data_IF_330910767651
#
_entry.id   IF_330910767651
#
_cell.length_a   1.000
_cell.length_b   1.000
_cell.length_c   1.000
_cell.angle_alpha   90.00
_cell.angle_beta   90.00
_cell.angle_gamma   90.00
#
_symmetry.space_group_name_H-M   'P 1'
#
loop_
_entity.id
_entity.type
_entity.pdbx_description
1 polymer ?
#
# COMPACT_ATOMS: atom_id res chain seq x y z
N UNK A 1 -2.06 -1.84 5.15
CA UNK A 1 -3.53 -1.36 5.24
C UNK A 1 -4.01 -1.89 5.88
N UNK A 2 -4.61 -2.03 7.42
CA UNK A 2 -5.22 -2.44 7.86
C UNK A 2 -6.23 -1.42 9.66
N UNK A 3 -7.12 -0.86 8.72
CA UNK A 3 -8.26 -0.96 9.99
C UNK A 3 -8.37 -2.18 10.18
N UNK A 4 -8.36 -3.14 11.35
CA UNK A 4 -9.05 -4.18 11.22
C UNK A 4 -10.66 -4.12 11.21
N UNK A 5 -11.51 -4.62 10.43
CA UNK A 5 -12.80 -4.45 10.33
C UNK A 5 -13.65 -4.20 11.33
N UNK A 6 -12.93 -4.63 13.16
CA UNK A 6 -13.75 -4.44 13.86
C UNK A 6 -13.37 -2.87 14.47
N UNK A 7 -12.28 -2.33 13.77
CA UNK A 7 -11.60 -1.28 14.09
C UNK A 7 -12.20 0.02 13.18
N UNK A 8 -12.61 -0.67 12.21
CA UNK A 8 -13.50 0.39 11.27
C UNK A 8 -15.48 0.20 11.47
N UNK A 9 -15.76 -0.72 12.16
CA UNK A 9 -17.12 -0.67 12.86
C UNK A 9 -17.39 -0.06 14.02
N UNK A 10 -16.13 -0.51 15.38
CA UNK A 10 -15.54 0.56 16.47
C UNK A 10 -15.55 2.07 16.19
N UNK A 11 -15.17 2.30 15.17
CA UNK A 11 -14.80 4.08 14.90
C UNK A 11 -16.34 4.31 14.11
N UNK A 12 -16.64 3.63 13.29
CA UNK A 12 -18.59 4.07 12.77
C UNK A 12 -19.32 4.12 14.29
N UNK A 13 -19.26 3.14 14.99
CA UNK A 13 -20.22 2.97 16.22
C UNK A 13 -19.68 4.26 16.94
N UNK A 14 -18.49 4.66 17.65
CA UNK A 14 -18.08 5.79 18.14
C UNK A 14 -18.66 6.92 17.56
N UNK A 15 -18.57 7.26 16.25
CA UNK A 15 -18.64 8.19 15.42
C UNK A 15 -19.82 8.76 15.89
N UNK A 16 -20.45 8.04 15.75
CA UNK A 16 -22.40 7.83 15.87
C UNK A 16 -22.93 8.31 16.91
N UNK A 17 -22.32 7.86 18.17
CA UNK A 17 -22.45 8.50 19.48
C UNK A 17 -21.93 9.28 20.50
N UNK A 18 -20.72 10.05 19.83
CA UNK A 18 -19.89 10.70 20.15
C UNK A 18 -19.87 12.18 19.40
N UNK A 19 -20.32 11.86 18.48
CA UNK A 19 -20.14 13.29 17.37
C UNK A 19 -21.43 13.54 16.57
N UNK A 20 -22.44 13.89 17.12
CA UNK A 20 -23.84 14.09 16.40
C UNK A 20 -23.82 14.97 15.93
N UNK A 21 -23.08 15.78 15.12
CA UNK A 21 -22.97 16.62 14.80
C UNK A 21 -22.50 15.73 12.66
N UNK A 22 -21.74 15.46 13.15
CA UNK A 22 -21.07 14.37 11.71
C UNK A 22 -22.21 12.94 11.38
N UNK A 23 -22.93 12.59 12.57
CA UNK A 23 -24.07 11.90 12.42
C UNK A 23 -24.99 13.27 11.41
N UNK A 24 -25.43 14.37 12.05
CA UNK A 24 -26.15 14.83 11.20
C UNK A 24 -25.94 15.27 9.99
N UNK A 25 -25.08 15.61 9.51
CA UNK A 25 -24.42 15.76 8.13
C UNK A 25 -24.83 14.77 7.33
N UNK A 26 -24.25 12.96 7.58
CA UNK A 26 -24.21 11.43 7.09
C UNK A 26 -25.38 10.89 7.17
N UNK A 27 -26.38 11.17 8.25
CA UNK A 27 -27.12 10.42 8.89
C UNK A 27 -28.04 9.57 7.20
N UNK A 28 -28.23 10.33 6.46
CA UNK A 28 -29.48 10.55 5.56
C UNK A 28 -28.49 9.39 4.21
N UNK A 29 -27.40 9.94 3.85
CA UNK A 29 -26.26 9.09 3.10
C UNK A 29 -26.20 7.85 3.35
N UNK A 30 -25.64 7.68 4.73
CA UNK A 30 -25.75 6.28 5.49
C UNK A 30 -27.03 5.67 5.22
N UNK A 31 -28.16 6.12 5.86
CA UNK A 31 -29.52 5.32 5.55
C UNK A 31 -30.10 4.74 4.17
N UNK A 32 -29.76 5.46 3.24
CA UNK A 32 -29.70 5.33 2.32
C UNK A 32 -29.13 4.02 1.67
N UNK A 33 -27.98 3.77 1.94
CA UNK A 33 -26.40 2.85 1.61
C UNK A 33 -27.12 1.83 2.17
N UNK A 34 -27.76 1.31 3.77
CA UNK A 34 -28.10 0.58 4.40
C UNK A 34 -29.53 -0.03 4.00
N UNK A 35 -30.26 0.73 3.61
CA UNK A 35 -30.98 0.76 2.96
C UNK A 35 -31.42 0.21 1.60
N UNK A 36 -29.93 0.41 0.95
CA UNK A 36 -29.88 -0.18 -0.66
C UNK A 36 -30.34 -1.92 -0.97
N UNK A 37 -31.32 -1.98 -1.72
CA UNK A 37 -31.79 -3.47 -1.48
C UNK A 37 -30.90 -4.17 -2.28
N UNK A 38 -29.86 -3.68 -3.21
CA UNK A 38 -29.09 -4.98 -3.85
C UNK A 38 -27.61 -4.19 -4.38
N UNK A 39 -26.87 -4.95 -4.77
CA UNK A 39 -25.53 -4.67 -4.80
C UNK A 39 -25.32 -3.51 -5.95
N UNK A 40 -26.27 -3.22 -7.42
CA UNK A 40 -26.66 -2.13 -8.24
C UNK A 40 -26.96 -0.90 -7.22
N UNK A 41 -28.09 -1.07 -6.71
CA UNK A 41 -28.29 0.14 -5.94
C UNK A 41 -26.97 0.78 -5.22
N UNK A 42 -26.78 -0.14 -4.33
CA UNK A 42 -25.50 -0.08 -3.66
C UNK A 42 -24.37 0.88 -4.63
N UNK A 43 -23.67 0.54 -5.18
CA UNK A 43 -22.97 1.07 -6.31
C UNK A 43 -23.33 2.62 -7.04
N UNK A 44 -24.87 2.67 -7.44
CA UNK A 44 -25.26 3.81 -7.30
C UNK A 44 -24.80 4.60 -6.60
N UNK A 45 -24.84 4.43 -5.06
CA UNK A 45 -24.53 5.83 -4.01
C UNK A 45 -22.62 6.14 -3.99
N UNK A 46 -21.91 4.89 -4.61
CA UNK A 46 -20.76 5.02 -4.24
C UNK A 46 -20.18 6.52 -5.00
N UNK A 47 -20.26 7.77 -5.87
CA UNK A 47 -19.75 8.68 -5.66
C UNK A 47 -20.54 9.89 -4.63
N UNK A 48 -21.54 9.42 -4.19
CA UNK A 48 -21.65 10.50 -2.97
C UNK A 48 -21.33 9.83 -1.69
N UNK A 49 -20.73 8.31 -1.40
CA UNK A 49 -20.18 7.67 -0.32
C UNK A 49 -19.01 8.66 0.30
N UNK A 50 -19.02 9.89 1.33
CA UNK A 50 -18.28 10.54 2.53
C UNK A 50 -18.31 10.24 3.59
N UNK A 51 -17.49 9.98 4.63
CA UNK A 51 -17.46 10.35 5.81
C UNK A 51 -18.15 9.29 6.28
N UNK A 52 -18.92 9.28 7.07
CA UNK A 52 -19.59 8.17 7.83
C UNK A 52 -20.36 7.39 6.99
N UNK A 53 -20.65 7.65 5.81
CA UNK A 53 -21.22 7.15 4.47
C UNK A 53 -20.46 6.35 3.92
N UNK A 54 -19.37 6.42 3.39
CA UNK A 54 -17.96 5.29 3.19
C UNK A 54 -17.96 4.99 3.99
N UNK A 55 -18.12 4.81 4.97
CA UNK A 55 -17.75 2.84 6.30
C UNK A 55 -19.33 2.52 6.05
N UNK A 56 -20.58 2.89 6.27
CA UNK A 56 -21.72 1.94 5.66
C UNK A 56 -22.02 1.59 4.19
N UNK A 57 -21.38 2.29 2.97
CA UNK A 57 -20.76 1.49 2.23
C UNK A 57 -19.67 -0.11 2.31
N UNK A 58 -19.09 0.75 2.59
CA UNK A 58 -17.71 -1.08 2.60
C UNK A 58 -18.44 -2.05 3.74
N UNK A 59 -18.93 -1.49 4.49
CA UNK A 59 -19.84 -2.58 4.87
C UNK A 59 -20.96 -2.77 4.46
N UNK A 60 -21.95 -2.26 3.46
CA UNK A 60 -22.86 -3.31 2.45
C UNK A 60 -21.82 -4.02 1.67
N UNK A 61 -20.73 -3.80 0.78
CA UNK A 61 -19.87 -4.05 -0.26
C UNK A 61 -19.37 -5.60 0.82
N UNK A 62 -18.64 -5.68 1.97
CA UNK A 62 -18.44 -6.58 2.72
C UNK A 62 -19.48 -7.90 2.66
N UNK A 63 -20.84 -7.56 3.27
CA UNK A 63 -21.59 -8.16 3.33
C UNK A 63 -22.07 -8.96 1.56
N UNK A 64 -22.05 -8.46 1.01
CA UNK A 64 -22.41 -9.18 -0.27
C UNK A 64 -21.27 -9.55 -0.92
N UNK A 65 -20.24 -9.26 -0.23
CA UNK A 65 -18.75 -10.19 -0.41
C UNK A 65 -18.42 -10.82 -1.93
N UNK A 66 -18.46 -12.04 -2.46
CA UNK A 66 -17.58 -12.26 -3.68
C UNK A 66 -18.89 -11.81 -4.70
N UNK A 67 -20.40 -12.09 -4.29
CA UNK A 67 -20.98 -11.84 -5.74
C UNK A 67 -20.94 -10.58 -6.01
N UNK A 68 -20.09 -9.61 -5.39
CA UNK A 68 -19.91 -8.03 -5.48
C UNK A 68 -19.26 -7.91 -6.73
N UNK A 69 -18.58 -8.72 -7.26
CA UNK A 69 -17.20 -9.12 -8.06
C UNK A 69 -17.48 -8.51 -9.38
N UNK A 70 -18.53 -9.64 -10.26
CA UNK A 70 -18.79 -9.14 -11.47
C UNK A 70 -19.56 -7.85 -12.17
N UNK A 71 -20.33 -7.60 -10.85
CA UNK A 71 -21.17 -6.29 -10.74
C UNK A 71 -19.95 -5.33 -10.67
N UNK A 72 -19.48 -5.03 -9.65
CA UNK A 72 -18.28 -3.72 -9.93
C UNK A 72 -17.21 -3.65 -11.27
N UNK A 73 -16.90 -5.12 -11.52
CA UNK A 73 -16.31 -5.02 -12.82
C UNK A 73 -17.08 -4.70 -14.09
N UNK A 74 -17.82 -4.92 -13.98
CA UNK A 74 -19.14 -4.26 -14.85
C UNK A 74 -19.07 -2.82 -14.95
N UNK A 75 -19.24 -2.32 -13.77
CA UNK A 75 -19.51 -0.91 -13.66
C UNK A 75 -18.53 -0.03 -13.22
N UNK A 76 -16.98 -0.79 -13.76
CA UNK A 76 -15.47 -0.44 -14.03
C UNK A 76 -15.55 -0.01 -15.57
N UNK A 77 -16.04 -1.01 -16.09
CA UNK A 77 -16.18 -1.24 -18.16
C UNK A 77 -16.92 -0.44 -18.51
N UNK A 78 -18.36 -0.21 -18.11
CA UNK A 78 -19.50 0.59 -18.06
C UNK A 78 -19.28 2.12 -18.35
N UNK A 79 -19.99 2.50 -19.08
CA UNK A 79 -20.07 3.91 -19.30
C UNK A 79 -20.62 4.87 -18.13
N UNK A 80 -20.88 3.90 -16.91
CA UNK A 80 -21.42 5.01 -15.88
C UNK A 80 -20.26 5.58 -15.07
N UNK A 81 -19.04 5.37 -15.19
CA UNK A 81 -17.63 6.36 -14.87
C UNK A 81 -17.87 7.94 -15.75
N UNK A 82 -18.60 7.80 -16.93
CA UNK A 82 -17.77 8.73 -17.87
C UNK A 82 -18.94 9.75 -17.03
N UNK A 83 -20.03 9.68 -16.60
CA UNK A 83 -20.91 10.99 -15.63
C UNK A 83 -20.43 11.24 -14.24
N UNK A 84 -19.16 10.74 -13.76
CA UNK A 84 -18.53 11.14 -13.15
C UNK A 84 -16.88 11.43 -13.28
N UNK A 85 -16.72 12.02 -14.55
CA UNK A 85 -15.28 12.83 -15.09
C UNK A 85 -14.19 13.21 -13.66
N UNK A 86 -14.36 14.01 -13.56
CA UNK A 86 -14.03 14.29 -11.62
C UNK A 86 -13.55 13.52 -10.64
N UNK A 87 -14.31 12.53 -10.28
CA UNK A 87 -14.19 11.93 -9.19
C UNK A 87 -13.97 10.53 -9.59
N UNK A 88 -13.70 10.10 -11.31
CA UNK A 88 -13.72 9.18 -11.37
C UNK A 88 -12.54 8.24 -10.97
N UNK A 89 -11.35 8.76 -10.31
CA UNK A 89 -10.09 7.82 -9.98
C UNK A 89 -10.49 7.71 -8.50
N UNK A 90 -11.08 8.56 -7.73
CA UNK A 90 -11.70 8.34 -5.97
C UNK A 90 -12.78 7.16 -6.33
N UNK A 91 -13.88 6.97 -7.28
CA UNK A 91 -14.64 5.95 -7.37
C UNK A 91 -14.07 4.64 -7.81
N UNK A 92 -12.91 4.74 -8.68
CA UNK A 92 -12.41 3.56 -8.79
C UNK A 92 -12.22 2.94 -7.93
N UNK A 93 -11.16 3.83 -6.89
CA UNK A 93 -10.35 3.57 -5.53
C UNK A 93 -11.28 3.10 -4.60
N UNK A 94 -12.36 3.36 -4.52
CA UNK A 94 -13.69 2.50 -3.88
C UNK A 94 -13.92 1.32 -4.39
N UNK A 95 -14.20 0.88 -5.77
CA UNK A 95 -14.04 -0.45 -6.00
C UNK A 95 -13.09 -0.82 -6.40
N UNK A 96 -12.01 -0.85 -6.67
CA UNK A 96 -10.95 -1.47 -6.11
C UNK A 96 -10.56 -2.44 -5.09
N UNK A 97 -10.71 -1.31 -3.77
CA UNK A 97 -10.91 -1.43 -2.85
C UNK A 97 -11.68 -2.59 -2.14
N UNK A 98 -13.01 -2.56 -2.79
CA UNK A 98 -14.22 -3.52 -2.74
C UNK A 98 -13.62 -4.76 -2.89
N UNK A 99 -13.62 -5.14 -4.32
CA UNK A 99 -12.79 -6.31 -4.90
C UNK A 99 -11.55 -7.33 -4.15
N UNK A 100 -10.85 -6.12 -3.35
CA UNK A 100 -9.99 -6.78 -2.57
C UNK A 100 -10.88 -7.60 -1.34
N UNK A 101 -12.11 -7.73 -1.19
CA UNK A 101 -12.52 -8.52 0.02
C UNK A 101 -13.25 -9.49 -0.86
N UNK A 102 -12.91 -9.69 -2.25
CA UNK A 102 -13.88 -11.02 -2.93
C UNK A 102 -12.97 -11.81 -3.56
N UNK A 103 -12.11 -12.27 -2.93
CA UNK A 103 -11.20 -13.61 -2.84
C UNK A 103 -10.57 -13.81 -4.46
N UNK A 104 -10.32 -14.89 -5.00
CA UNK A 104 -10.24 -15.22 -6.21
C UNK A 104 -11.19 -14.63 -7.37
N UNK A 105 -12.19 -13.75 -7.23
CA UNK A 105 -13.46 -13.34 -8.12
C UNK A 105 -13.15 -12.03 -8.11
N UNK A 106 -12.40 -11.19 -7.08
CA UNK A 106 -11.76 -10.14 -7.34
C UNK A 106 -10.74 -10.17 -7.63
N UNK A 107 -10.08 -10.99 -7.94
CA UNK A 107 -8.62 -11.25 -8.96
C UNK A 107 -9.22 -11.36 -10.29
N UNK A 108 -10.32 -12.26 -10.77
CA UNK A 108 -10.62 -12.90 -11.73
C UNK A 108 -11.48 -10.97 -12.34
N UNK A 109 -12.01 -10.16 -11.46
CA UNK A 109 -12.80 -8.57 -11.92
C UNK A 109 -11.70 -7.49 -12.02
N UNK A 110 -10.73 -7.66 -11.77
CA UNK A 110 -9.56 -6.58 -11.96
C UNK A 110 -9.32 -7.38 -13.11
N UNK A 111 -9.14 -8.30 -12.87
CA UNK A 111 -7.96 -8.32 -14.47
C UNK A 111 -9.24 -8.27 -15.70
N UNK A 112 -10.44 -8.73 -15.31
CA UNK A 112 -11.03 -8.57 -16.76
C UNK A 112 -11.19 -7.16 -16.92
N UNK A 113 -11.01 -6.26 -15.99
CA UNK A 113 -11.61 -4.69 -16.06
C UNK A 113 -10.25 -3.83 -16.04
N UNK A 114 -9.19 -4.27 -16.25
CA UNK A 114 -8.03 -4.14 -16.18
C UNK A 114 -7.72 -2.64 -16.98
N UNK A 115 -8.04 -2.83 -18.57
CA UNK A 115 -7.95 -1.93 -19.48
C UNK A 115 -8.65 -0.50 -19.06
N UNK A 116 -9.72 -0.22 -18.62
CA UNK A 116 -11.21 0.16 -18.41
C UNK A 116 -10.68 1.26 -17.23
N UNK A 117 -9.51 1.05 -16.21
CA UNK A 117 -8.62 1.85 -15.14
C UNK A 117 -7.88 2.43 -15.67
N UNK A 118 -7.75 3.84 -14.70
CA UNK A 118 -6.79 5.04 -15.43
C UNK A 118 -5.64 4.59 -14.68
N UNK A 119 -4.17 5.27 -14.74
CA UNK A 119 -3.06 4.97 -13.98
C UNK A 119 -2.78 4.34 -13.05
N UNK A 120 -3.56 5.78 -12.22
CA UNK A 120 -4.29 5.45 -10.71
C UNK A 120 -4.62 4.02 -9.95
N UNK A 121 -6.07 3.81 -10.70
CA UNK A 121 -6.56 2.75 -11.07
C UNK A 121 -5.30 1.31 -11.37
N UNK A 122 -4.80 1.35 -12.03
CA UNK A 122 -3.74 0.70 -12.43
C UNK A 122 -3.05 0.27 -11.36
N UNK A 123 -2.49 1.28 -10.65
CA UNK A 123 -1.25 1.17 -9.52
C UNK A 123 -2.12 0.71 -8.40
N UNK A 124 -3.40 0.91 -7.91
CA UNK A 124 -4.25 0.17 -7.19
C UNK A 124 -4.67 -1.08 -7.13
N UNK A 125 -5.27 -1.61 -8.55
CA UNK A 125 -5.13 -2.79 -8.54
C UNK A 125 -3.86 -3.78 -8.83
N UNK A 126 -2.80 -3.20 -9.36
CA UNK A 126 -1.83 -4.31 -9.25
C UNK A 126 -1.41 -4.22 -8.48
N UNK A 127 -1.45 -3.42 -6.50
CA UNK A 127 -1.34 -4.13 -5.07
C UNK A 127 -2.71 -4.82 -4.34
N UNK A 128 -3.88 -4.73 -5.15
CA UNK A 128 -4.59 -5.61 -4.64
C UNK A 128 -4.06 -6.86 -4.96
N UNK A 129 -4.13 -6.88 -6.35
CA UNK A 129 -3.59 -7.68 -6.59
C UNK A 129 -2.39 -9.06 -6.09
N UNK A 130 -1.55 -8.29 -5.98
CA UNK A 130 -0.57 -8.67 -4.77
C UNK A 130 -1.15 -9.13 -3.36
N UNK A 131 -1.57 -7.94 -3.05
CA UNK A 131 -2.72 -8.66 -2.28
C UNK A 131 -2.99 -10.06 -1.92
N UNK A 132 -4.08 -10.38 -3.03
CA UNK A 132 -4.77 -11.44 -3.07
C UNK A 132 -3.79 -12.56 -3.58
N UNK A 133 -2.01 -12.49 -3.66
CA UNK A 133 -1.29 -13.89 -4.40
C UNK A 133 -1.92 -14.02 -5.23
N UNK A 134 -2.35 -12.92 -6.25
CA UNK A 134 -2.52 -13.72 -7.90
C UNK A 134 -1.41 -13.47 -8.39
N UNK A 135 -0.28 -14.89 -8.25
CA UNK A 135 1.02 -14.78 -9.03
C UNK A 135 0.83 -14.56 -10.44
N UNK A 136 -0.16 -15.37 -11.15
CA UNK A 136 -0.53 -15.32 -12.28
C UNK A 136 -0.47 -14.11 -12.97
N UNK A 137 -0.71 -13.06 -12.37
CA UNK A 137 -0.29 -11.54 -12.92
C UNK A 137 0.67 -10.82 -13.02
N UNK A 138 1.80 -11.46 -12.38
CA UNK A 138 2.83 -11.27 -12.48
C UNK A 138 3.76 -10.08 -13.27
N UNK A 139 3.68 -10.74 -14.77
CA UNK A 139 3.89 -10.46 -15.93
C UNK A 139 3.23 -8.56 -16.42
N UNK A 140 1.80 -8.76 -15.89
CA UNK A 140 1.04 -7.77 -16.33
C UNK A 140 1.07 -6.82 -15.22
N UNK A 141 1.83 -7.08 -13.93
CA UNK A 141 2.58 -5.89 -12.67
C UNK A 141 3.35 -5.54 -13.01
N UNK A 142 4.55 -6.57 -13.89
CA UNK A 142 5.82 -6.02 -14.54
C UNK A 142 5.83 -4.69 -15.59
N UNK A 143 4.84 -5.05 -16.71
CA UNK A 143 4.33 -4.50 -18.01
C UNK A 143 4.16 -2.87 -17.23
N UNK A 144 2.92 -2.97 -16.07
CA UNK A 144 2.77 -1.61 -15.74
C UNK A 144 3.83 -0.98 -14.78
N UNK A 145 4.20 -1.72 -13.95
CA UNK A 145 5.96 -1.17 -13.30
C UNK A 145 6.69 -0.61 -14.39
N UNK A 146 7.30 -0.95 -15.26
CA UNK A 146 7.81 -0.34 -16.80
C UNK A 146 7.10 0.79 -17.66
N UNK A 147 6.24 0.73 -17.39
CA UNK A 147 5.33 2.21 -18.07
C UNK A 147 5.38 3.42 -17.34
N UNK A 148 5.16 2.86 -15.94
CA UNK A 148 5.03 4.22 -14.86
C UNK A 148 6.37 4.57 -13.79
N UNK A 149 7.10 3.51 -14.08
CA UNK A 149 8.68 3.81 -13.63
C UNK A 149 9.31 5.06 -13.87
N UNK A 150 8.64 5.73 -15.29
CA UNK A 150 9.25 7.23 -15.67
C UNK A 150 8.51 7.98 -15.69
N UNK A 151 7.22 7.85 -14.87
CA UNK A 151 6.06 8.76 -14.84
C UNK A 151 6.65 9.38 -13.15
N UNK A 152 6.20 10.93 -13.74
CA UNK A 152 6.53 12.20 -12.96
C UNK A 152 5.50 11.75 -11.18
N UNK A 153 4.41 11.05 -11.24
CA UNK A 153 3.84 10.73 -9.91
C UNK A 153 4.47 8.88 -9.64
N UNK A 154 4.47 8.81 -8.37
CA UNK A 154 4.85 8.02 -7.70
C UNK A 154 4.09 6.61 -8.13
N UNK A 155 3.36 6.31 -9.35
CA UNK A 155 2.37 5.46 -9.58
C UNK A 155 2.81 3.67 -9.72
N UNK A 156 4.50 4.12 -9.82
CA UNK A 156 4.78 2.52 -10.14
C UNK A 156 4.78 1.84 -8.62
N UNK A 157 4.54 2.40 -7.35
CA UNK A 157 4.84 2.21 -6.39
C UNK A 157 4.02 0.33 -5.72
N UNK A 158 2.50 0.78 -6.75
CA UNK A 158 1.06 0.19 -6.74
C UNK A 158 1.69 -1.43 -7.51
N UNK A 159 2.50 -1.61 -8.87
CA UNK A 159 2.64 -2.81 -9.00
C UNK A 159 4.19 -3.22 -8.52
N UNK A 160 4.76 -2.27 -8.05
CA UNK A 160 6.14 -2.78 -7.38
C UNK A 160 5.83 -3.15 -6.06
N UNK A 161 5.16 -2.83 -5.37
CA UNK A 161 4.29 -3.45 -3.83
C UNK A 161 4.19 -4.71 -4.80
N UNK A 162 2.81 -4.68 -5.61
CA UNK A 162 2.43 -5.80 -5.60
C UNK A 162 3.13 -6.65 -6.37
N UNK A 163 4.29 -6.86 -6.94
CA UNK A 163 5.14 -7.48 -6.97
C UNK A 163 5.94 -8.11 -5.30
N UNK A 164 6.33 -7.28 -5.02
CA UNK A 164 6.99 -7.49 -3.60
C UNK A 164 5.78 -8.65 -3.03
N UNK A 165 4.59 -8.66 -2.79
CA UNK A 165 3.92 -9.30 -2.61
C UNK A 165 3.87 -10.76 -2.82
N UNK A 166 4.16 -10.50 -4.29
CA UNK A 166 4.37 -12.07 -4.90
C UNK A 166 5.19 -12.63 -4.90
N UNK A 167 6.69 -12.13 -4.04
CA UNK A 167 7.99 -12.86 -4.42
C UNK A 167 8.39 -12.64 -5.67
N UNK A 168 8.21 -11.82 -6.15
CA UNK A 168 8.51 -11.82 -8.13
C UNK A 168 9.75 -10.70 -8.15
N UNK A 169 10.77 -12.18 -8.44
CA UNK A 169 12.71 -11.66 -8.46
C UNK A 169 12.80 -10.22 -8.89
N UNK A 170 11.89 -9.80 -10.30
CA UNK A 170 12.09 -8.46 -10.59
C UNK A 170 11.94 -7.55 -9.96
N UNK A 171 11.32 -7.81 -8.66
CA UNK A 171 11.21 -6.52 -7.68
C UNK A 171 12.58 -6.23 -6.96
N UNK A 172 13.32 -7.02 -6.86
CA UNK A 172 14.48 -6.88 -6.45
C UNK A 172 15.86 -6.28 -7.12
N UNK A 173 15.86 -6.17 -8.73
CA UNK A 173 16.65 -5.64 -9.35
C UNK A 173 15.97 -4.49 -9.72
N UNK A 174 14.65 -4.03 -9.45
CA UNK A 174 14.11 -2.85 -9.41
C UNK A 174 14.56 -2.15 -8.26
N UNK A 175 14.38 -2.22 -7.39
CA UNK A 175 14.50 -1.98 -5.91
C UNK A 175 15.75 -1.45 -5.88
N UNK A 176 16.72 -2.26 -6.27
CA UNK A 176 18.63 -1.92 -6.86
C UNK A 176 18.67 -0.49 -7.63
N UNK A 177 18.16 -0.67 -8.37
CA UNK A 177 18.19 0.04 -9.67
C UNK A 177 17.80 1.36 -9.32
N UNK A 178 16.48 1.80 -8.18
CA UNK A 178 15.81 3.02 -7.69
C UNK A 178 16.55 3.48 -6.31
N UNK A 179 17.48 2.70 -5.76
CA UNK A 179 18.41 2.82 -5.11
C UNK A 179 19.99 3.52 -5.70
N UNK A 180 20.50 2.86 -6.55
CA UNK A 180 21.12 3.94 -7.44
C UNK A 180 20.52 4.73 -7.77
N UNK A 181 19.77 5.14 -8.48
CA UNK A 181 19.32 6.42 -8.83
C UNK A 181 18.74 7.32 -7.70
N UNK A 182 18.78 7.12 -6.54
CA UNK A 182 18.54 7.89 -5.43
C UNK A 182 17.32 8.18 -5.60
N UNK A 183 16.21 7.43 -6.24
CA UNK A 183 14.65 7.87 -6.01
C UNK A 183 14.10 7.90 -4.99
N UNK A 184 13.96 8.98 -4.30
CA UNK A 184 12.95 9.42 -3.29
C UNK A 184 11.34 9.29 -3.76
N UNK A 185 10.99 7.59 -2.82
CA UNK A 185 9.56 7.34 -2.45
C UNK A 185 9.43 7.06 -0.84
N UNK A 186 7.79 6.95 -0.92
CA UNK A 186 7.71 6.95 0.99
C UNK A 186 8.22 5.35 1.19
N UNK A 187 7.55 4.44 -0.16
CA UNK A 187 7.95 3.32 -0.06
C UNK A 187 9.34 2.70 0.68
N UNK A 188 9.99 3.49 -0.20
CA UNK A 188 11.74 2.84 -0.64
C UNK A 188 12.17 1.56 0.56
N UNK A 189 12.03 2.46 2.05
CA UNK A 189 12.75 1.61 3.01
C UNK A 189 12.38 -0.23 3.39
N UNK A 190 11.01 0.37 3.37
CA UNK A 190 9.96 -0.88 3.94
C UNK A 190 9.77 -2.10 2.33
N UNK A 191 9.99 -1.61 1.03
CA UNK A 191 10.18 -2.14 0.32
C UNK A 191 11.50 -3.37 0.38
N UNK A 192 12.89 -2.48 0.21
CA UNK A 192 13.82 -3.07 0.86
C UNK A 192 14.11 -3.90 1.73
N UNK A 193 13.68 -4.02 2.89
CA UNK A 193 13.15 -4.36 3.96
C UNK A 193 12.37 -5.79 3.66
N UNK A 194 11.13 -5.79 2.88
CA UNK A 194 10.50 -7.05 2.74
C UNK A 194 11.03 -7.56 1.76
N UNK A 195 11.84 -7.32 0.76
CA UNK A 195 12.85 -7.99 -0.35
C UNK A 195 13.77 -8.92 0.00
N UNK A 196 14.63 -8.10 0.85
CA UNK A 196 15.97 -8.58 2.01
C UNK A 196 17.01 -8.71 0.23
N UNK A 197 17.23 -8.02 -0.48
CA UNK A 197 18.34 -8.31 -1.50
C UNK A 197 19.79 -7.72 -1.09
N UNK A 198 20.48 -8.85 -0.80
CA UNK A 198 22.00 -8.49 -0.67
C UNK A 198 22.67 -7.47 -0.93
N UNK A 199 22.65 -6.73 -2.53
CA UNK A 199 22.81 -6.05 -3.09
C UNK A 199 22.82 -4.61 -2.43
N UNK A 200 21.46 -5.17 -1.25
CA UNK A 200 21.26 -3.24 -0.80
C UNK A 200 22.08 -3.02 0.12
N UNK A 201 22.85 -3.94 0.96
CA UNK A 201 23.00 -3.71 2.36
C UNK A 201 24.37 -2.70 2.54
N UNK A 202 25.18 -2.96 1.28
CA UNK A 202 26.14 -1.60 1.08
C UNK A 202 25.29 -0.12 1.06
N UNK A 203 24.41 0.17 -0.36
CA UNK A 203 24.09 1.21 -0.46
C UNK A 203 22.86 1.81 0.84
N UNK A 204 22.79 0.70 1.72
CA UNK A 204 21.77 1.11 3.38
C UNK A 204 22.77 1.62 4.54
N UNK A 205 24.05 1.43 4.38
CA UNK A 205 25.30 1.73 5.16
C UNK A 205 25.84 2.90 4.75
N UNK A 206 25.65 3.24 3.70
CA UNK A 206 26.61 4.53 3.27
C UNK A 206 25.70 5.19 3.49
N UNK A 207 23.94 4.66 3.60
CA UNK A 207 23.42 6.11 3.97
C UNK A 207 22.97 6.34 5.03
N UNK A 208 23.33 5.11 5.83
CA UNK A 208 23.02 5.27 7.22
C UNK A 208 24.30 6.14 7.61
N UNK A 209 25.16 6.10 7.33
CA UNK A 209 26.61 6.99 7.48
C UNK A 209 26.85 8.28 6.82
N UNK A 210 25.91 8.30 5.99
CA UNK A 210 26.41 9.90 5.07
C UNK A 210 24.77 10.58 5.08
N UNK A 211 23.49 10.29 5.06
CA UNK A 211 22.24 10.32 5.04
C UNK A 211 21.92 11.53 6.40
N UNK A 212 20.44 12.26 5.90
CA UNK A 212 19.96 12.89 6.70
C UNK A 212 19.81 12.27 8.02
N UNK A 213 19.61 12.92 8.82
CA UNK A 213 19.40 12.62 10.27
C UNK A 213 18.07 11.61 10.32
N UNK A 214 17.06 12.44 9.35
CA UNK A 214 15.30 12.11 9.77
C UNK A 214 15.43 10.93 8.32
N UNK A 215 16.02 10.46 8.22
CA UNK A 215 15.89 9.17 7.18
C UNK A 215 16.80 7.71 7.91
N UNK A 216 17.63 8.48 8.83
CA UNK A 216 18.97 7.50 9.67
C UNK A 216 17.54 6.00 10.42
N UNK A 217 16.85 6.18 11.06
CA UNK A 217 15.46 5.69 11.97
C UNK A 217 15.28 4.31 10.69
N UNK A 218 14.44 4.57 9.24
CA UNK A 218 14.17 3.53 8.46
C UNK A 218 15.55 3.26 7.75
N UNK A 219 16.44 3.85 7.28
CA UNK A 219 17.28 2.79 7.15
C UNK A 219 17.89 2.07 7.75
N UNK A 220 18.31 2.16 9.06
CA UNK A 220 18.37 1.46 10.45
C UNK A 220 17.58 0.21 10.30
N UNK A 221 16.12 0.71 10.63
CA UNK A 221 15.34 -0.59 10.52
C UNK A 221 15.02 -1.25 9.14
N UNK A 222 15.41 -1.02 7.85
CA UNK A 222 15.34 -1.36 6.64
C UNK A 222 16.68 -2.40 6.73
N UNK A 223 18.16 -1.90 6.93
CA UNK A 223 18.81 -2.92 7.22
C UNK A 223 19.07 -3.93 8.29
N UNK A 224 18.24 -3.63 9.13
CA UNK A 224 17.97 -5.01 10.13
C UNK A 224 16.86 -6.08 9.89
N UNK A 225 15.92 -5.21 8.80
CA UNK A 225 14.96 -6.16 8.09
C UNK A 225 15.85 -7.04 7.22
N UNK A 226 16.65 -6.68 6.27
CA UNK A 226 17.37 -7.49 5.77
C UNK A 226 18.21 -8.17 6.40
N UNK A 227 18.86 -8.01 7.16
CA UNK A 227 19.67 -8.60 8.05
C UNK A 227 19.40 -9.81 8.71
N UNK A 228 18.15 -9.88 8.97
CA UNK A 228 16.86 -10.92 9.11
C UNK A 228 16.83 -11.77 8.36
N UNK A 229 16.63 -11.56 6.86
CA UNK A 229 16.57 -12.19 5.58
C UNK A 229 17.57 -13.17 5.22
N UNK A 230 18.58 -12.01 5.61
CA UNK A 230 20.21 -12.80 5.01
C UNK A 230 20.50 -13.67 5.72
N UNK A 231 20.58 -13.75 7.14
CA UNK A 231 20.97 -14.67 8.15
C UNK A 231 22.13 -13.25 8.51
N UNK A 232 23.21 -13.60 9.76
CA UNK A 232 24.24 -13.15 9.97
C UNK A 232 25.69 -13.27 9.37
N UNK A 233 25.54 -14.36 8.88
CA UNK A 233 27.10 -14.75 8.56
C UNK A 233 27.30 -14.20 6.98
N UNK A 234 25.79 -14.18 5.93
CA UNK A 234 26.10 -13.07 4.81
C UNK A 234 26.15 -11.79 4.90
N UNK A 235 25.63 -11.72 5.83
CA UNK A 235 25.49 -9.66 6.38
C UNK A 235 27.25 -9.94 6.49
N UNK A 236 27.34 -10.62 7.64
CA UNK A 236 28.96 -10.38 7.78
C UNK A 236 30.03 -10.02 6.11
N UNK A 237 29.29 -10.75 5.41
CA UNK A 237 30.65 -10.76 4.20
C UNK A 237 30.31 -9.96 3.22
N UNK A 238 28.80 -9.61 2.96
CA UNK A 238 28.77 -8.84 2.27
C UNK A 238 29.42 -7.36 2.88
N UNK A 239 28.92 -6.73 4.03
CA UNK A 239 29.94 -5.78 4.82
C UNK A 239 31.72 -5.89 5.16
N UNK A 240 32.11 -6.98 4.97
CA UNK A 240 33.80 -6.88 4.81
C UNK A 240 34.04 -7.00 3.72
N UNK A 241 33.30 -7.68 2.72
CA UNK A 241 34.11 -8.13 1.38
C UNK A 241 34.49 -9.09 1.06
N UNK A 242 35.20 -9.46 0.01
CA UNK A 242 36.14 -10.58 -0.09
C UNK A 242 37.83 -10.43 0.31
N UNK A 243 37.86 -9.04 1.01
CA UNK A 243 39.02 -8.46 1.31
C UNK A 243 39.11 -8.40 3.07
N UNK A 244 40.37 -9.15 3.27
CA UNK A 244 41.27 -9.70 4.16
C UNK A 244 41.85 -8.44 5.34
N UNK A 245 41.35 -7.40 5.05
CA UNK A 245 42.19 -6.14 4.97
C UNK A 245 41.31 -5.43 6.41
N UNK A 246 42.33 -5.29 7.39
CA UNK A 246 42.31 -4.54 8.75
C UNK A 246 41.19 -4.79 9.99
N UNK A 247 41.86 -5.25 11.01
CA UNK A 247 41.35 -6.06 12.61
C UNK A 247 40.11 -4.63 13.06
N UNK A 248 40.38 -3.28 12.71
CA UNK A 248 39.67 -2.23 12.85
C UNK A 248 38.77 -2.40 12.67
N UNK A 249 38.28 -2.42 11.09
CA UNK A 249 36.96 -1.77 10.92
C UNK A 249 36.24 -3.13 10.79
N UNK A 250 36.59 -4.47 11.52
CA UNK A 250 36.23 -5.65 11.73
C UNK A 250 34.97 -5.56 13.27
N UNK A 251 36.08 -4.95 13.90
CA UNK A 251 35.24 -4.27 15.18
C UNK A 251 34.04 -3.19 14.90
N UNK A 252 34.07 -2.42 14.18
CA UNK A 252 32.92 -1.44 13.89
C UNK A 252 31.39 -2.49 13.46
N UNK A 253 32.09 -2.80 12.30
CA UNK A 253 31.39 -4.18 11.28
C UNK A 253 30.37 -5.04 12.42
N UNK A 254 31.55 -5.74 13.57
CA UNK A 254 30.85 -6.79 14.55
C UNK A 254 29.73 -5.94 15.39
N UNK A 255 29.86 -4.75 15.68
CA UNK A 255 28.97 -3.92 16.57
C UNK A 255 27.83 -3.33 15.84
N UNK A 256 28.14 -3.07 14.49
CA UNK A 256 26.65 -2.86 14.20
C UNK A 256 26.08 -4.23 13.71
N UNK A 257 26.31 -5.11 13.46
CA UNK A 257 25.35 -6.34 13.20
C UNK A 257 24.89 -6.69 14.61
N UNK A 258 25.83 -6.78 15.69
CA UNK A 258 24.94 -7.12 17.01
C UNK A 258 23.88 -6.03 17.65
N UNK A 259 24.13 -4.64 16.66
CA UNK A 259 23.08 -3.86 16.96
C UNK A 259 22.06 -4.36 16.57
N UNK A 260 22.00 -4.49 15.01
CA UNK A 260 20.51 -5.12 14.42
C UNK A 260 20.07 -6.19 14.68
N UNK A 261 21.19 -7.39 15.22
CA UNK A 261 20.37 -8.48 15.64
C UNK A 261 19.69 -8.89 17.18
N UNK A 262 19.78 -7.29 17.85
CA UNK A 262 19.19 -6.91 18.83
C UNK A 262 17.95 -6.87 18.73
N UNK A 263 17.05 -6.37 17.66
CA UNK A 263 15.65 -6.20 17.59
C UNK A 263 15.25 -7.26 16.31
N UNK A 264 13.87 -7.55 16.76
CA UNK A 264 13.44 -8.83 15.94
C UNK A 264 12.62 -8.21 14.89
N UNK A 265 12.67 -9.55 13.88
CA UNK A 265 11.78 -9.36 12.68
C UNK A 265 10.57 -8.55 13.24
N UNK A 266 9.87 -8.92 13.98
CA UNK A 266 8.40 -8.54 14.08
C UNK A 266 8.51 -6.69 14.75
N UNK A 267 10.32 -5.96 15.51
CA UNK A 267 9.86 -4.98 15.53
C UNK A 267 10.03 -4.50 13.98
N UNK A 268 10.89 -4.45 13.60
CA UNK A 268 11.17 -4.66 11.76
C UNK A 268 9.80 -4.45 11.56
N UNK A 269 9.07 -5.32 11.28
CA UNK A 269 7.31 -5.53 10.75
C UNK A 269 6.73 -4.11 11.66
N UNK A 270 6.72 -3.63 12.51
CA UNK A 270 5.98 -3.15 13.49
C UNK A 270 6.41 -1.20 13.04
N UNK A 271 7.86 -1.33 13.28
CA UNK A 271 7.94 -0.03 12.55
C UNK A 271 7.53 0.52 11.01
N UNK A 272 7.76 -0.53 10.40
CA UNK A 272 7.37 -0.40 8.97
C UNK A 272 5.28 -0.41 8.54
N UNK A 273 5.14 -1.04 9.89
CA UNK A 273 3.32 -1.26 9.67
C UNK A 273 2.65 0.05 9.88
N UNK A 274 3.95 1.04 10.19
CA UNK A 274 3.21 2.86 10.21
C UNK A 274 3.15 3.11 8.75
N UNK A 275 4.32 2.59 7.62
CA UNK A 275 4.12 2.90 6.17
C UNK A 275 3.51 2.60 5.57
N UNK A 276 2.93 0.96 6.15
CA UNK A 276 1.79 0.35 5.63
C UNK A 276 0.13 1.01 6.29
N UNK A 277 0.00 1.43 7.41
CA UNK A 277 -1.04 1.91 7.93
C UNK A 277 -1.54 3.34 9.05
N UNK A 278 -0.41 4.21 7.80
CA UNK A 278 -0.36 5.97 8.86
C UNK A 278 -2.18 6.18 8.26
N UNK A 279 -2.63 6.24 9.29
CA UNK A 279 -4.17 6.57 9.37
C UNK A 279 -4.48 7.97 8.20
N UNK A 280 -5.57 7.85 7.63
CA UNK A 280 -6.47 8.86 7.26
C UNK A 280 -6.58 9.95 7.11
N UNK A 281 -5.24 10.62 6.49
CA UNK A 281 -5.60 11.66 6.09
C UNK A 281 -6.02 12.21 4.95
N UNK A 282 -6.63 11.59 3.85
CA UNK A 282 -7.49 11.66 2.90
C UNK A 282 -8.81 11.80 3.38
N UNK A 283 -9.43 11.25 4.48
CA UNK A 283 -10.58 11.15 4.81
C UNK A 283 -11.09 11.81 6.00
N UNK A 284 -10.12 12.81 6.65
CA UNK A 284 -10.01 13.62 7.43
C UNK A 284 -10.12 15.22 6.84
N UNK A 285 -9.32 15.17 5.76
CA UNK A 285 -9.37 16.57 5.34
C UNK A 285 -10.59 17.44 4.64
N UNK A 286 -11.56 16.32 5.25
CA UNK A 286 -12.61 16.59 4.64
C UNK A 286 -13.59 17.34 5.72
N UNK A 287 -12.85 17.14 6.59
CA UNK A 287 -13.58 17.54 8.15
C UNK A 287 -13.62 19.05 8.44
N UNK A 288 -12.19 19.23 8.00
CA UNK A 288 -12.14 20.56 8.02
C UNK A 288 -12.02 21.37 6.72
N UNK A 289 -13.24 22.17 6.83
CA UNK A 289 -13.92 23.07 6.03
C UNK A 289 -12.91 24.33 6.75
N UNK A 290 -11.46 24.82 6.33
CA UNK A 290 -10.86 26.15 6.49
C UNK A 290 -10.16 26.28 5.25
N UNK A 291 -10.95 27.24 4.56
CA UNK A 291 -10.67 28.25 3.38
C UNK A 291 -9.24 29.00 4.18
N UNK A 292 -8.23 28.66 3.27
CA UNK A 292 -6.76 29.83 3.50
C UNK A 292 -7.05 30.28 2.07
N UNK A 293 -7.63 31.21 1.70
CA UNK A 293 -7.05 32.33 1.03
C UNK A 293 -5.87 33.18 2.13
N UNK A 294 -5.03 33.92 0.75
CA UNK A 294 -3.91 33.92 1.39
C UNK A 294 -2.49 32.95 1.24
#
# INVERSE_FOLDING_TARGET
>A
MHLDCRVEETLGEALRVFQPAIWQRDCQAVLRIEQAPDIEATLDLTPGAMGLADLAWAKRMRQFGPDAADTIAARIKGDWLSAYPKDRSGIQERLIGALRWCDDRGVAALLSCWESLDDYGRSLAAMVLGLLGAHQSADRLWACYQTTRSAAKDLFVGPLWGLIDLGDNRAADALVELLDDQREYYEKYGFVSRVGDHRVVLPLVFELLRGVEEIKPDVMWALTGVAHRLGRDVLHQQMTGDSDAQESHSGNVELLIDRLFQYSQGDVERHFETFYTKDAGSLLALAKGQSLIA
#
